data_IF_989423121032
#
_entry.id   IF_989423121032
#
_cell.length_a   1.000
_cell.length_b   1.000
_cell.length_c   1.000
_cell.angle_alpha   90.00
_cell.angle_beta   90.00
_cell.angle_gamma   90.00
#
_symmetry.space_group_name_H-M   'P 1'
#
loop_
_entity.id
_entity.type
_entity.pdbx_description
1 polymer ?
#
# COMPACT_ATOMS: atom_id res chain seq x y z
N UNK A 1 18.47 8.93 -41.52
CA UNK A 1 18.81 7.07 -40.64
C UNK A 1 17.22 6.78 -40.16
N UNK A 2 16.88 5.40 -40.46
CA UNK A 2 15.87 5.18 -39.86
C UNK A 2 16.75 4.63 -38.71
N UNK A 3 15.83 5.48 -37.55
CA UNK A 3 16.48 4.82 -36.24
C UNK A 3 16.03 3.20 -35.72
N UNK A 4 17.15 2.43 -35.41
CA UNK A 4 16.88 0.78 -35.57
C UNK A 4 15.40 1.10 -34.28
N UNK A 5 14.68 -0.06 -34.29
CA UNK A 5 13.84 -0.20 -33.34
C UNK A 5 14.03 -0.34 -32.12
N UNK A 6 13.94 0.60 -31.17
CA UNK A 6 14.01 0.29 -29.42
C UNK A 6 13.79 -1.07 -29.35
N UNK A 7 14.74 -2.01 -28.63
CA UNK A 7 14.67 -3.35 -28.38
C UNK A 7 13.15 -3.02 -27.33
N UNK A 8 12.06 -4.08 -27.47
CA UNK A 8 11.15 -3.69 -26.33
C UNK A 8 11.33 -4.03 -25.35
N UNK A 9 11.73 -2.82 -24.40
CA UNK A 9 11.92 -2.52 -22.83
C UNK A 9 11.03 -3.44 -22.13
N UNK A 10 10.99 -4.87 -21.49
CA UNK A 10 10.06 -5.59 -20.75
C UNK A 10 9.90 -4.81 -19.54
N UNK A 11 9.46 -3.86 -19.50
CA UNK A 11 9.14 -3.05 -18.35
C UNK A 11 9.07 -3.95 -17.08
N UNK A 12 10.46 -3.89 -16.14
CA UNK A 12 10.93 -4.87 -14.58
C UNK A 12 9.38 -4.20 -13.65
N UNK A 13 8.82 -3.44 -14.10
CA UNK A 13 7.59 -2.67 -13.35
C UNK A 13 6.35 -2.01 -13.61
N UNK A 14 5.10 -2.42 -13.44
CA UNK A 14 3.90 -1.87 -13.88
C UNK A 14 3.18 -1.80 -12.85
N UNK A 15 2.52 -0.53 -13.41
CA UNK A 15 1.70 0.39 -12.92
C UNK A 15 0.02 0.19 -13.38
N UNK A 16 -0.51 0.59 -12.25
CA UNK A 16 -2.57 0.25 -12.89
C UNK A 16 -3.14 1.50 -11.92
N UNK A 17 -3.90 2.04 -12.26
CA UNK A 17 -4.92 2.85 -11.68
C UNK A 17 -5.97 1.93 -11.85
N UNK A 18 -6.93 2.28 -10.67
CA UNK A 18 -8.06 1.58 -10.37
C UNK A 18 -8.29 0.42 -11.74
N UNK A 19 -7.45 -0.31 -11.90
CA UNK A 19 -7.17 -1.72 -12.55
C UNK A 19 -7.11 -1.39 -13.98
N UNK A 20 -6.61 -0.16 -14.00
CA UNK A 20 -6.43 0.20 -15.76
C UNK A 20 -5.15 0.01 -15.83
N UNK A 21 -4.07 -0.28 -16.77
CA UNK A 21 -3.03 -0.50 -16.40
C UNK A 21 -2.07 0.88 -17.31
N UNK A 22 -1.60 1.65 -16.91
CA UNK A 22 -1.14 2.71 -17.13
C UNK A 22 0.72 2.15 -18.42
N UNK A 23 0.44 1.18 -18.57
CA UNK A 23 1.40 0.96 -19.77
C UNK A 23 0.79 0.29 -21.22
N UNK A 24 0.95 0.80 -22.53
CA UNK A 24 0.49 0.22 -23.36
C UNK A 24 1.14 0.71 -24.74
N UNK A 25 0.89 0.35 -25.95
CA UNK A 25 1.73 0.64 -27.40
C UNK A 25 1.82 2.45 -27.09
N UNK A 26 0.42 3.08 -26.59
CA UNK A 26 0.26 4.72 -26.99
C UNK A 26 0.56 5.41 -25.73
N UNK A 27 0.76 4.70 -24.60
CA UNK A 27 1.15 5.40 -23.51
C UNK A 27 1.62 4.51 -22.47
N UNK A 28 2.67 5.36 -21.97
CA UNK A 28 3.37 4.67 -20.44
C UNK A 28 3.72 5.24 -19.54
N UNK A 29 4.29 4.59 -18.60
CA UNK A 29 5.22 5.57 -17.75
C UNK A 29 6.36 5.32 -17.71
N UNK A 30 7.29 6.11 -17.99
CA UNK A 30 8.89 5.97 -18.07
C UNK A 30 9.47 5.52 -16.77
N UNK A 31 10.22 4.83 -17.24
CA UNK A 31 11.57 4.13 -16.63
C UNK A 31 11.89 5.50 -15.22
N UNK A 32 12.28 6.84 -16.41
CA UNK A 32 13.81 7.59 -16.22
C UNK A 32 12.73 8.94 -15.40
N UNK A 33 12.93 9.59 -14.08
CA UNK A 33 12.35 10.51 -13.50
C UNK A 33 11.60 10.42 -12.56
N UNK A 34 11.00 11.17 -11.77
CA UNK A 34 9.83 10.82 -10.82
C UNK A 34 10.36 10.17 -9.23
N UNK A 35 9.51 11.24 -8.40
CA UNK A 35 9.46 10.04 -7.02
C UNK A 35 9.34 8.80 -6.44
N UNK A 36 8.94 7.97 -7.60
CA UNK A 36 8.18 6.77 -7.35
C UNK A 36 9.00 5.75 -6.48
N UNK A 37 10.60 6.05 -6.12
CA UNK A 37 10.88 4.98 -5.06
C UNK A 37 11.72 5.92 -3.62
N UNK A 38 10.83 7.46 -3.75
CA UNK A 38 11.16 7.84 -2.53
C UNK A 38 10.81 7.13 -1.10
N UNK A 39 11.68 7.34 -0.35
CA UNK A 39 10.94 7.02 1.21
C UNK A 39 10.17 8.15 1.88
N UNK A 40 9.13 7.48 2.33
CA UNK A 40 7.80 8.77 3.34
C UNK A 40 9.22 9.52 3.97
N UNK A 41 8.69 10.64 4.42
CA UNK A 41 8.64 11.30 4.93
C UNK A 41 9.19 11.41 6.52
N UNK A 42 9.60 11.12 7.36
CA UNK A 42 9.32 10.62 8.79
C UNK A 42 8.45 12.11 9.41
N UNK A 43 7.84 11.72 10.23
CA UNK A 43 6.68 13.02 11.19
C UNK A 43 7.64 12.39 12.51
N UNK A 44 7.66 13.62 12.98
CA UNK A 44 8.09 13.73 14.83
C UNK A 44 9.29 14.99 14.51
N UNK A 45 9.04 14.71 15.87
CA UNK A 45 10.03 16.15 16.58
C UNK A 45 11.17 15.49 17.35
N UNK A 46 12.23 15.83 17.41
CA UNK A 46 13.61 15.48 18.42
C UNK A 46 13.31 16.84 18.93
N UNK A 47 13.67 16.65 20.86
CA UNK A 47 13.90 17.53 21.46
C UNK A 47 14.74 17.50 22.20
N UNK A 48 15.27 19.02 21.88
CA UNK A 48 16.55 19.54 22.45
C UNK A 48 16.20 19.75 24.01
N UNK A 49 17.24 19.40 24.81
CA UNK A 49 17.19 19.61 26.25
C UNK A 49 17.54 20.26 25.99
N UNK A 50 17.08 22.14 27.01
CA UNK A 50 18.02 22.83 27.12
C UNK A 50 19.21 22.35 28.20
N UNK A 51 20.37 22.84 28.06
CA UNK A 51 21.90 22.78 28.97
C UNK A 51 22.50 21.43 29.10
N UNK A 52 22.00 20.75 27.70
CA UNK A 52 22.48 19.51 27.30
C UNK A 52 22.88 19.39 26.07
N UNK A 53 24.25 18.70 25.58
CA UNK A 53 24.37 18.85 24.14
C UNK A 53 23.77 17.41 23.46
N UNK A 54 23.53 17.73 22.14
CA UNK A 54 22.66 16.82 21.51
C UNK A 54 21.46 16.72 22.07
N UNK A 55 20.55 15.74 20.95
CA UNK A 55 18.65 15.64 21.14
C UNK A 55 18.50 14.06 21.61
N UNK A 56 17.30 14.10 22.38
CA UNK A 56 16.51 13.46 22.48
C UNK A 56 15.40 12.54 21.05
N UNK A 57 16.08 11.76 20.53
CA UNK A 57 14.94 10.94 19.61
C UNK A 57 14.19 9.90 19.54
N UNK A 58 12.48 10.72 19.25
CA UNK A 58 11.55 9.75 19.07
C UNK A 58 11.09 9.34 18.24
N UNK A 59 10.28 7.68 18.82
CA UNK A 59 9.56 7.15 17.97
C UNK A 59 9.19 8.12 16.72
N UNK A 60 9.55 8.17 15.51
CA UNK A 60 8.86 8.40 14.23
C UNK A 60 7.72 7.84 13.19
N UNK A 61 6.88 7.88 12.70
CA UNK A 61 6.28 7.66 11.97
C UNK A 61 6.18 8.26 10.28
N UNK A 62 6.00 7.17 9.52
CA UNK A 62 5.90 7.77 8.17
C UNK A 62 4.87 8.98 7.92
N UNK A 63 5.19 9.83 7.37
CA UNK A 63 3.95 11.03 6.52
C UNK A 63 3.19 10.64 5.42
N UNK A 64 2.48 11.37 4.91
CA UNK A 64 1.92 11.03 3.71
C UNK A 64 2.86 10.99 2.75
N UNK A 65 2.75 10.29 1.13
CA UNK A 65 3.80 10.56 0.31
C UNK A 65 3.39 10.96 -0.76
N UNK A 66 3.67 11.85 -1.66
CA UNK A 66 3.76 12.44 -2.91
C UNK A 66 4.33 10.81 -4.44
N UNK A 67 3.83 10.21 -5.12
CA UNK A 67 4.50 9.81 -5.71
C UNK A 67 3.97 10.11 -7.35
N UNK A 68 5.06 10.61 -7.96
CA UNK A 68 5.14 11.00 -9.40
C UNK A 68 5.67 10.43 -10.40
N UNK A 69 4.16 10.13 -11.36
CA UNK A 69 4.52 8.54 -12.60
C UNK A 69 5.08 9.85 -13.53
N UNK A 70 6.19 9.89 -13.83
CA UNK A 70 6.69 10.33 -15.40
C UNK A 70 5.37 9.34 -16.70
N UNK A 71 4.90 10.09 -17.49
CA UNK A 71 4.08 9.19 -18.40
C UNK A 71 4.68 10.31 -19.96
N UNK A 72 4.46 9.08 -20.67
CA UNK A 72 4.20 9.91 -22.65
C UNK A 72 3.32 9.29 -23.34
N UNK A 73 2.47 9.52 -23.79
CA UNK A 73 1.67 9.18 -25.12
C UNK A 73 2.19 9.80 -25.91
N UNK A 74 1.82 9.11 -27.43
CA UNK A 74 1.98 9.61 -28.72
C UNK A 74 0.62 9.39 -29.74
N UNK A 75 0.68 8.96 -31.08
CA UNK A 75 -0.09 8.87 -31.67
C UNK A 75 -0.42 7.57 -32.37
N UNK A 76 0.29 6.40 -31.75
CA UNK A 76 -0.06 4.93 -32.33
C UNK A 76 -1.52 4.83 -31.96
N UNK A 77 -2.38 4.21 -32.78
CA UNK A 77 -3.38 3.65 -33.09
C UNK A 77 -3.61 2.41 -31.42
N UNK A 78 -4.50 2.49 -30.79
CA UNK A 78 -4.69 1.01 -29.93
C UNK A 78 -5.88 0.09 -30.62
N UNK A 79 -5.97 -1.11 -30.11
CA UNK A 79 -6.24 -2.17 -31.47
C UNK A 79 -8.09 -1.33 -31.25
N UNK A 80 -8.60 -1.17 -30.09
CA UNK A 80 -9.86 -0.34 -30.27
C UNK A 80 -10.39 0.81 -31.03
N UNK A 81 -9.21 1.30 -31.53
CA UNK A 81 -9.29 2.54 -32.40
C UNK A 81 -9.80 2.29 -33.78
N UNK A 82 -10.26 2.82 -35.05
CA UNK A 82 -10.95 2.66 -35.99
C UNK A 82 -11.00 3.56 -36.58
N UNK A 83 -10.42 4.21 -37.41
CA UNK A 83 -10.55 5.70 -37.89
C UNK A 83 -10.65 4.96 -39.71
N UNK A 84 -11.49 6.06 -40.70
CA UNK A 84 -11.07 5.49 -42.31
C UNK A 84 -10.05 5.47 -43.15
N UNK A 85 -9.15 6.45 -42.35
CA UNK A 85 -7.38 6.47 -42.81
C UNK A 85 -6.93 6.73 -41.54
N UNK A 86 -5.87 6.45 -41.40
CA UNK A 86 -4.31 6.46 -40.40
C UNK A 86 -4.49 8.02 -40.12
N UNK A 87 -4.83 8.83 -39.06
CA UNK A 87 -5.13 10.23 -38.88
C UNK A 87 -4.20 10.37 -37.48
N UNK A 88 -3.05 10.94 -37.55
CA UNK A 88 -2.22 10.31 -36.44
C UNK A 88 -2.66 11.86 -35.41
N UNK A 89 -3.35 12.89 -35.92
CA UNK A 89 -3.39 13.49 -35.17
C UNK A 89 -4.56 13.00 -34.16
N UNK A 90 -5.62 12.71 -34.81
CA UNK A 90 -6.61 12.29 -34.25
C UNK A 90 -6.46 11.10 -32.92
N UNK A 91 -5.66 9.92 -33.36
CA UNK A 91 -5.28 8.99 -32.54
C UNK A 91 -4.37 9.43 -31.06
N UNK A 92 -3.50 10.33 -31.40
CA UNK A 92 -2.89 11.46 -30.45
C UNK A 92 -3.38 12.38 -29.39
N UNK A 93 -5.01 13.18 -30.24
CA UNK A 93 -5.74 13.64 -29.25
C UNK A 93 -6.86 12.67 -28.34
N UNK A 94 -6.77 11.30 -28.90
CA UNK A 94 -8.08 10.46 -28.43
C UNK A 94 -6.92 9.78 -27.46
N UNK A 95 -5.69 9.21 -27.39
CA UNK A 95 -4.56 8.85 -26.50
C UNK A 95 -4.97 9.91 -25.33
N UNK A 96 -4.61 10.74 -25.60
CA UNK A 96 -4.36 11.97 -24.47
C UNK A 96 -5.58 12.10 -24.01
N UNK A 97 -6.92 12.26 -24.34
CA UNK A 97 -7.97 12.46 -23.62
C UNK A 97 -8.54 11.25 -22.99
N UNK A 98 -8.33 9.62 -23.22
CA UNK A 98 -8.63 8.73 -22.42
C UNK A 98 -7.70 8.69 -21.49
N UNK A 99 -6.59 9.25 -21.30
CA UNK A 99 -5.33 8.98 -20.25
C UNK A 99 -6.15 10.42 -19.48
N UNK A 100 -6.67 11.60 -19.52
CA UNK A 100 -7.54 12.62 -18.99
C UNK A 100 -8.61 12.05 -18.17
N UNK A 101 -9.19 11.17 -19.14
CA UNK A 101 -10.53 10.72 -18.00
C UNK A 101 -9.97 9.74 -17.47
N UNK A 102 -9.28 9.01 -17.52
CA UNK A 102 -8.47 7.98 -16.69
C UNK A 102 -8.41 8.58 -15.56
N UNK A 103 -7.14 9.85 -15.46
CA UNK A 103 -6.84 10.50 -14.17
C UNK A 103 -7.85 11.40 -13.63
N UNK A 104 -9.25 11.82 -14.08
CA UNK A 104 -10.01 12.33 -14.33
C UNK A 104 -11.03 12.17 -14.02
N UNK A 105 -11.52 10.83 -13.64
CA UNK A 105 -12.19 9.72 -12.85
C UNK A 105 -12.74 10.38 -11.58
N UNK A 106 -13.81 11.51 -11.29
CA UNK A 106 -14.44 11.68 -9.95
C UNK A 106 -15.15 10.31 -9.86
N UNK A 107 -14.33 9.78 -9.09
CA UNK A 107 -14.89 8.94 -7.97
C UNK A 107 -16.70 8.74 -7.75
N UNK A 108 -17.43 7.44 -7.40
CA UNK A 108 -18.84 7.47 -7.31
C UNK A 108 -18.41 9.04 -5.96
N UNK A 109 -19.54 9.81 -5.86
CA UNK A 109 -20.03 10.87 -5.60
C UNK A 109 -19.27 11.12 -4.11
N UNK A 110 -18.43 11.73 -3.80
CA UNK A 110 -17.44 11.76 -2.42
C UNK A 110 -16.23 11.51 -2.36
N UNK A 111 -15.81 10.57 -3.03
CA UNK A 111 -14.41 9.66 -3.22
C UNK A 111 -13.73 10.16 -4.42
N UNK A 112 -12.21 11.62 -4.34
CA UNK A 112 -11.26 11.90 -4.74
C UNK A 112 -10.70 10.76 -5.05
N UNK A 113 -10.18 9.17 -4.05
CA UNK A 113 -9.57 8.82 -3.88
C UNK A 113 -9.73 7.24 -5.00
N UNK A 114 -8.77 7.15 -5.40
CA UNK A 114 -8.47 5.49 -6.60
C UNK A 114 -7.20 4.74 -6.18
N UNK A 115 -7.05 3.53 -6.43
CA UNK A 115 -6.25 2.41 -6.19
C UNK A 115 -5.41 2.85 -7.07
N UNK A 116 -4.20 3.20 -6.42
CA UNK A 116 -2.75 2.81 -7.12
C UNK A 116 -1.84 1.18 -6.61
N UNK A 117 -1.90 0.77 -7.82
CA UNK A 117 -1.44 -1.15 -7.82
C UNK A 117 -0.02 -0.70 -8.90
N UNK A 118 1.00 -1.77 -8.18
CA UNK A 118 2.14 -1.69 -8.29
C UNK A 118 2.70 -3.17 -8.08
N UNK A 119 3.26 -3.38 -9.73
CA UNK A 119 3.58 -4.56 -9.66
C UNK A 119 4.86 -4.70 -10.21
N UNK A 120 5.86 -5.55 -9.02
CA UNK A 120 7.08 -5.39 -9.44
C UNK A 120 7.82 -6.61 -9.24
N UNK A 121 9.03 -6.99 -9.36
CA UNK A 121 9.92 -8.69 -8.82
C UNK A 121 10.88 -8.04 -7.65
N UNK A 122 10.23 -8.88 -6.79
CA UNK A 122 11.16 -9.08 -5.09
C UNK A 122 11.94 -9.87 -5.45
N UNK A 123 13.21 -9.84 -5.18
CA UNK A 123 14.08 -11.14 -4.89
C UNK A 123 13.75 -11.21 -3.44
N UNK A 124 13.53 -12.55 -2.75
CA UNK A 124 14.06 -12.96 -1.31
C UNK A 124 14.05 -14.67 -1.09
N UNK A 125 15.41 -14.68 -1.22
CA UNK A 125 15.44 -16.06 -1.01
C UNK A 125 16.03 -16.37 -2.02
N UNK A 126 16.52 -16.02 -3.56
CA UNK A 126 17.21 -16.49 -4.45
C UNK A 126 16.36 -16.52 -6.04
N UNK A 127 14.46 -16.72 -5.91
CA UNK A 127 14.19 -16.39 -7.04
C UNK A 127 13.20 -14.76 -7.28
N UNK A 128 13.53 -14.62 -8.07
CA UNK A 128 12.69 -13.38 -8.40
C UNK A 128 11.56 -13.74 -8.32
N UNK A 129 10.27 -13.29 -7.81
CA UNK A 129 8.84 -13.36 -7.61
C UNK A 129 8.01 -12.08 -8.13
N UNK A 130 6.77 -12.26 -8.85
CA UNK A 130 6.43 -10.82 -9.14
C UNK A 130 5.40 -10.89 -7.72
N UNK A 131 5.26 -9.78 -7.04
CA UNK A 131 4.28 -8.75 -5.97
C UNK A 131 3.73 -7.94 -6.58
N UNK A 132 2.55 -8.14 -6.53
CA UNK A 132 1.37 -7.19 -6.81
C UNK A 132 0.80 -6.63 -5.08
N UNK A 133 1.27 -5.06 -5.38
CA UNK A 133 0.54 -4.43 -4.30
C UNK A 133 0.07 -2.98 -4.25
N UNK A 134 -1.03 -2.68 -3.45
CA UNK A 134 -1.95 -1.84 -3.95
C UNK A 134 -1.73 -0.70 -2.51
N UNK A 135 -1.99 0.55 -2.90
CA UNK A 135 -2.34 1.94 -2.29
C UNK A 135 -3.30 2.58 -2.66
N UNK A 136 -4.12 3.24 -1.65
CA UNK A 136 -5.22 3.97 -2.33
C UNK A 136 -4.13 5.63 -2.62
N UNK A 137 -5.22 6.40 -3.62
CA UNK A 137 -3.77 7.58 -3.49
C UNK A 137 -4.82 8.80 -3.63
N UNK A 138 -4.79 9.93 -4.09
CA UNK A 138 -5.99 10.91 -4.86
C UNK A 138 -4.41 11.81 -5.48
N UNK A 139 -5.15 12.31 -6.63
CA UNK A 139 -4.30 12.57 -7.61
C UNK A 139 -4.01 14.57 -7.15
N UNK A 140 -2.69 14.48 -6.95
CA UNK A 140 -2.43 15.83 -6.33
C UNK A 140 -1.98 16.83 -7.19
N UNK A 141 -2.54 17.27 -8.04
CA UNK A 141 -1.92 18.08 -8.87
C UNK A 141 -2.63 18.55 -10.20
N UNK A 142 -2.03 19.53 -11.44
CA UNK A 142 -2.76 19.32 -12.59
C UNK A 142 -1.68 18.33 -13.50
N UNK A 143 -2.25 17.57 -14.59
CA UNK A 143 -1.63 17.21 -15.59
C UNK A 143 -1.38 17.99 -16.82
N UNK A 144 -0.36 18.63 -16.85
CA UNK A 144 -0.10 19.66 -17.91
C UNK A 144 1.46 18.82 -18.82
N UNK A 145 0.68 18.65 -20.13
CA UNK A 145 1.22 18.05 -21.13
C UNK A 145 2.59 19.23 -21.40
N UNK A 146 3.42 18.96 -21.54
CA UNK A 146 4.61 19.52 -22.47
C UNK A 146 4.98 18.24 -23.83
N UNK A 147 4.79 19.17 -24.80
CA UNK A 147 4.45 18.55 -26.33
C UNK A 147 6.10 18.20 -26.62
N UNK A 148 6.24 16.94 -26.71
CA UNK A 148 8.14 16.51 -27.37
C UNK A 148 7.71 16.14 -29.11
N UNK A 149 7.32 17.29 -29.64
CA UNK A 149 7.58 16.92 -31.07
C UNK A 149 6.04 17.42 -31.47
N UNK A 150 5.23 17.11 -32.85
CA UNK A 150 3.73 17.50 -33.11
C UNK A 150 3.16 15.68 -32.75
N UNK A 151 3.31 14.98 -32.20
CA UNK A 151 2.04 13.85 -32.06
C UNK A 151 2.85 13.08 -30.81
N UNK A 152 3.03 13.73 -29.95
CA UNK A 152 3.76 13.24 -28.69
C UNK A 152 3.88 14.09 -27.71
N UNK A 153 3.33 13.51 -26.32
CA UNK A 153 3.52 14.58 -25.03
C UNK A 153 4.16 13.31 -23.74
N UNK A 154 5.18 14.34 -23.54
CA UNK A 154 5.40 13.57 -21.76
C UNK A 154 4.20 14.58 -21.03
N UNK A 155 4.06 14.46 -19.59
CA UNK A 155 3.86 14.43 -18.53
C UNK A 155 4.06 14.02 -17.19
N UNK A 156 3.64 14.57 -16.09
CA UNK A 156 3.65 13.83 -14.94
C UNK A 156 2.58 14.07 -14.04
N UNK A 157 2.33 13.14 -13.11
CA UNK A 157 1.02 12.55 -12.56
C UNK A 157 1.15 12.95 -10.91
N UNK A 158 0.75 13.79 -10.33
CA UNK A 158 1.44 13.32 -8.65
C UNK A 158 0.48 12.63 -8.26
N UNK A 159 0.82 11.66 -7.20
CA UNK A 159 -0.07 11.18 -6.53
C UNK A 159 -0.24 10.74 -5.04
N UNK A 160 -0.72 11.31 -4.33
CA UNK A 160 -0.48 11.50 -3.26
C UNK A 160 -1.42 10.62 -2.03
N UNK A 161 -0.54 9.99 -1.54
CA UNK A 161 -0.50 8.32 -0.85
C UNK A 161 -0.95 9.08 1.05
N UNK A 162 -1.80 8.98 1.72
CA UNK A 162 -2.58 9.56 3.00
C UNK A 162 -2.02 8.20 3.83
N UNK A 163 -1.94 7.21 3.50
CA UNK A 163 -1.17 6.03 3.99
C UNK A 163 0.04 5.64 2.99
N UNK A 164 1.21 5.63 3.29
CA UNK A 164 2.72 6.25 2.48
C UNK A 164 3.07 4.35 1.69
N UNK A 165 2.09 3.38 2.33
CA UNK A 165 2.82 2.07 2.46
C UNK A 165 1.45 1.33 1.23
N UNK A 166 2.34 0.80 0.59
CA UNK A 166 1.71 0.17 -0.31
C UNK A 166 1.47 -1.68 0.01
N UNK A 167 0.22 -1.78 0.02
CA UNK A 167 -0.25 -3.20 0.85
C UNK A 167 -0.45 -4.65 -0.33
N UNK A 168 0.17 -5.72 -0.24
CA UNK A 168 -0.10 -7.08 -0.50
C UNK A 168 -1.51 -7.31 -0.08
N UNK A 169 -1.46 -8.82 -0.95
CA UNK A 169 -2.83 -9.52 -0.75
C UNK A 169 -3.07 -9.97 0.48
N UNK A 170 -4.33 -10.01 0.60
CA UNK A 170 -4.84 -10.39 2.60
C UNK A 170 -4.17 -12.27 2.54
N UNK A 171 -3.71 -12.36 3.73
CA UNK A 171 -3.15 -13.81 4.09
C UNK A 171 -3.84 -13.52 5.40
N UNK A 172 -4.11 -15.32 5.98
CA UNK A 172 -5.02 -15.58 7.10
C UNK A 172 -4.02 -16.68 7.36
N UNK A 173 -3.83 -16.37 8.65
CA UNK A 173 -2.68 -17.66 9.42
C UNK A 173 -3.52 -17.69 10.91
N UNK A 174 -3.49 -18.90 11.40
CA UNK A 174 -3.91 -19.27 12.73
C UNK A 174 -2.67 -20.17 13.37
N UNK A 175 -2.61 -18.85 14.55
CA UNK A 175 -1.54 -19.82 15.77
C UNK A 175 -2.66 -20.28 17.16
N UNK A 176 -2.05 -21.41 17.71
CA UNK A 176 -2.80 -22.26 18.51
C UNK A 176 -1.48 -21.77 19.83
N UNK A 177 -2.04 -22.48 20.99
CA UNK A 177 -1.19 -22.29 22.06
C UNK A 177 0.16 -23.28 22.34
N UNK A 178 0.52 -24.03 20.97
CA UNK A 178 1.40 -24.63 21.08
C UNK A 178 2.87 -23.49 20.38
N UNK A 179 2.20 -22.23 20.04
CA UNK A 179 2.92 -20.98 19.49
C UNK A 179 3.32 -21.63 17.85
N UNK A 180 3.59 -20.38 17.50
CA UNK A 180 3.91 -20.23 16.07
C UNK A 180 4.54 -19.16 15.29
N UNK A 181 4.82 -19.57 14.13
CA UNK A 181 5.87 -18.14 13.53
C UNK A 181 4.94 -17.62 12.36
N UNK A 182 4.76 -16.17 12.14
CA UNK A 182 4.01 -15.61 11.19
C UNK A 182 5.37 -15.07 10.45
N UNK A 183 5.50 -15.01 9.16
CA UNK A 183 6.04 -14.28 8.06
C UNK A 183 5.75 -13.22 7.32
N UNK A 184 5.93 -11.95 7.99
CA UNK A 184 5.44 -10.85 6.67
C UNK A 184 6.40 -10.72 5.89
N UNK A 185 6.05 -9.82 4.97
CA UNK A 185 6.97 -9.46 4.00
C UNK A 185 7.04 -8.49 3.62
N UNK A 186 7.91 -8.00 2.87
CA UNK A 186 8.10 -6.34 2.64
C UNK A 186 8.80 -5.76 3.26
N UNK A 187 9.11 -4.02 3.06
CA UNK A 187 9.99 -3.18 4.51
C UNK A 187 9.18 -2.45 4.95
N UNK A 188 8.14 -2.20 5.29
CA UNK A 188 7.20 -2.17 6.37
C UNK A 188 7.04 -2.80 7.78
N UNK A 189 6.19 -2.34 8.15
CA UNK A 189 5.44 -3.23 9.57
C UNK A 189 4.32 -3.36 9.49
N UNK A 190 3.91 -4.32 9.33
CA UNK A 190 2.42 -4.80 9.36
C UNK A 190 1.50 -4.07 10.78
N UNK A 191 0.30 -3.39 10.88
CA UNK A 191 0.02 -2.47 11.86
C UNK A 191 0.19 -1.60 12.00
N UNK A 192 1.15 -0.78 11.00
CA UNK A 192 1.38 0.47 11.56
C UNK A 192 0.81 1.75 10.58
N UNK A 193 0.22 0.97 9.61
CA UNK A 193 -0.32 1.83 8.52
C UNK A 193 -1.76 2.19 9.14
N UNK A 194 -2.23 3.33 8.23
CA UNK A 194 -3.68 3.41 8.24
C UNK A 194 -4.56 2.97 7.91
N UNK A 195 -6.17 2.97 8.64
CA UNK A 195 -7.27 1.86 8.51
C UNK A 195 -7.82 2.74 7.27
N UNK A 196 -7.60 1.80 6.08
CA UNK A 196 -8.33 1.41 5.06
C UNK A 196 -8.66 0.37 4.46
N UNK A 197 -8.97 0.38 3.53
CA UNK A 197 -9.95 -1.13 2.14
C UNK A 197 -8.62 -2.10 2.22
N UNK A 198 -7.60 -1.41 1.78
CA UNK A 198 -6.47 -2.13 1.39
C UNK A 198 -5.74 -2.58 2.71
N UNK A 199 -5.62 -1.43 3.68
CA UNK A 199 -4.51 -1.91 4.65
C UNK A 199 -5.49 -2.70 5.52
N UNK A 200 -5.52 -4.28 5.50
CA UNK A 200 -6.19 -4.70 7.31
C UNK A 200 -5.19 -5.71 7.78
N UNK A 201 -5.14 -5.46 9.40
CA UNK A 201 -4.45 -5.96 9.77
C UNK A 201 -5.93 -6.53 11.28
N UNK A 202 -6.17 -7.99 11.43
CA UNK A 202 -7.23 -7.69 12.36
C UNK A 202 -6.42 -9.57 13.12
N UNK A 203 -6.74 -9.41 14.57
CA UNK A 203 -6.54 -10.78 14.92
C UNK A 203 -7.72 -11.09 15.77
N UNK A 204 -8.25 -12.64 15.49
CA UNK A 204 -9.51 -12.99 15.35
C UNK A 204 -9.27 -14.32 16.44
N UNK A 205 -9.68 -13.73 17.82
CA UNK A 205 -9.15 -15.03 19.27
C UNK A 205 -10.38 -15.97 19.45
N UNK A 206 -9.93 -16.96 19.69
CA UNK A 206 -11.56 -17.91 19.49
C UNK A 206 -11.89 -18.35 21.38
N UNK A 207 -11.01 -17.32 22.20
CA UNK A 207 -11.53 -17.19 23.81
C UNK A 207 -10.33 -16.54 24.03
N UNK A 208 -11.14 -16.39 25.88
CA UNK A 208 -10.13 -15.23 26.66
C UNK A 208 -8.48 -15.72 26.77
N UNK A 209 -7.94 -14.89 26.42
CA UNK A 209 -5.97 -15.41 25.58
C UNK A 209 -5.22 -14.27 25.87
N UNK A 210 -3.91 -14.43 25.99
CA UNK A 210 -2.68 -13.15 26.06
C UNK A 210 -2.19 -13.49 24.62
N UNK A 211 -2.07 -12.78 23.15
CA UNK A 211 -1.34 -12.95 22.23
C UNK A 211 0.08 -12.48 22.23
N UNK A 212 0.81 -13.11 22.24
CA UNK A 212 2.42 -12.26 22.10
C UNK A 212 3.16 -12.15 21.60
N UNK A 213 3.90 -11.16 20.36
CA UNK A 213 4.38 -11.48 19.52
C UNK A 213 6.09 -10.82 19.92
N UNK A 214 7.07 -11.67 20.71
CA UNK A 214 8.34 -11.78 20.92
C UNK A 214 9.06 -11.61 20.55
N UNK A 215 8.81 -11.19 19.20
CA UNK A 215 9.95 -10.54 18.23
C UNK A 215 9.86 -8.96 17.96
N UNK A 216 8.79 -8.55 18.10
CA UNK A 216 8.33 -7.11 18.47
C UNK A 216 8.44 -6.61 19.81
N UNK A 217 8.24 -7.34 20.48
CA UNK A 217 8.47 -7.32 22.26
C UNK A 217 6.69 -5.99 22.72
N UNK A 218 5.84 -7.05 22.13
CA UNK A 218 4.22 -6.63 22.19
C UNK A 218 3.44 -7.61 22.56
N UNK A 219 2.17 -7.09 23.20
CA UNK A 219 1.35 -8.07 23.41
C UNK A 219 0.30 -7.83 23.50
N UNK A 220 -0.65 -8.34 23.60
CA UNK A 220 -2.46 -7.58 24.35
C UNK A 220 -2.99 -9.33 24.46
N UNK A 221 -3.93 -8.76 26.19
CA UNK A 221 -4.91 -9.88 26.11
C UNK A 221 -6.42 -9.46 26.73
N UNK A 222 -7.06 -10.07 26.21
CA UNK A 222 -8.61 -10.20 26.19
C UNK A 222 -9.05 -11.40 27.09
N UNK A 223 -9.57 -10.40 28.12
CA UNK A 223 -10.09 -10.77 29.71
C UNK A 223 -11.47 -11.69 29.19
N UNK A 224 -12.17 -11.50 28.06
CA UNK A 224 -13.45 -12.02 28.28
C UNK A 224 -14.37 -11.34 28.94
N UNK A 225 -14.11 -9.91 29.17
CA UNK A 225 -15.31 -9.32 30.16
C UNK A 225 -15.92 -8.53 28.84
N UNK A 226 -17.46 -8.86 28.66
CA UNK A 226 -18.09 -8.26 28.04
C UNK A 226 -18.49 -9.17 26.83
N UNK A 227 -17.84 -10.24 26.82
CA UNK A 227 -18.22 -10.99 25.32
C UNK A 227 -19.29 -11.75 25.52
N UNK A 228 -20.55 -11.60 24.61
CA UNK A 228 -21.67 -12.53 24.75
C UNK A 228 -21.20 -13.78 23.64
N UNK A 229 -20.57 -13.75 22.27
CA UNK A 229 -20.33 -14.92 21.65
C UNK A 229 -18.81 -14.85 21.47
N UNK A 230 -18.10 -15.80 21.15
CA UNK A 230 -17.08 -15.98 20.47
C UNK A 230 -17.09 -16.34 19.61
N UNK A 231 -15.82 -16.09 18.24
CA UNK A 231 -14.68 -14.94 18.48
C UNK A 231 -15.09 -14.18 18.67
N UNK A 232 -14.06 -13.13 19.67
CA UNK A 232 -13.62 -12.06 19.17
C UNK A 232 -12.59 -11.16 17.73
N UNK A 233 -13.11 -10.13 17.45
CA UNK A 233 -12.18 -9.91 16.35
C UNK A 233 -11.69 -8.66 16.89
N UNK A 234 -10.12 -8.35 16.70
CA UNK A 234 -9.55 -7.55 17.33
C UNK A 234 -8.89 -6.41 15.94
N UNK A 235 -9.38 -5.33 15.91
CA UNK A 235 -9.20 -4.75 14.44
C UNK A 235 -7.84 -3.47 15.11
N UNK A 236 -6.75 -4.24 15.10
CA UNK A 236 -5.69 -3.58 15.39
C UNK A 236 -5.28 -1.71 14.96
N UNK A 237 -5.77 -1.96 13.77
CA UNK A 237 -5.49 -0.09 12.74
C UNK A 237 -6.60 0.78 14.17
N UNK A 238 -7.68 -0.24 13.92
CA UNK A 238 -8.81 0.82 14.26
C UNK A 238 -9.18 0.84 15.85
N UNK A 239 -8.46 0.07 16.22
CA UNK A 239 -8.52 -0.15 18.29
C UNK A 239 -9.68 -0.33 18.26
N UNK A 240 -10.41 -1.37 17.53
CA UNK A 240 -11.57 -1.65 18.09
C UNK A 240 -11.38 -3.25 18.45
N UNK A 241 -12.65 -3.88 19.36
CA UNK A 241 -12.89 -5.23 19.61
C UNK A 241 -14.31 -5.71 19.44
N UNK A 242 -14.56 -6.55 18.61
CA UNK A 242 -16.03 -6.72 18.58
C UNK A 242 -16.03 -8.46 18.70
N UNK A 243 -17.26 -8.68 19.30
CA UNK A 243 -17.44 -10.25 19.37
C UNK A 243 -18.58 -10.84 18.13
N UNK A 244 -18.76 -11.95 17.74
CA UNK A 244 -19.41 -12.39 17.13
C UNK A 244 -20.94 -12.11 16.62
N UNK A 245 -21.68 -11.55 17.90
CA UNK A 245 -22.47 -10.71 17.37
C UNK A 245 -22.54 -9.61 17.38
N UNK A 246 -21.66 -8.70 17.01
CA UNK A 246 -21.10 -7.67 16.71
C UNK A 246 -21.16 -6.12 17.88
N UNK A 247 -20.96 -6.89 18.97
CA UNK A 247 -20.93 -6.06 20.02
C UNK A 247 -19.70 -5.38 20.19
N UNK A 248 -19.20 -4.12 20.74
CA UNK A 248 -17.72 -3.47 20.99
C UNK A 248 -17.67 -4.04 22.76
N UNK A 249 -16.22 -4.79 22.53
CA UNK A 249 -15.93 -5.29 23.91
C UNK A 249 -14.09 -5.05 24.06
N UNK A 250 -14.33 -4.04 23.41
CA UNK A 250 -12.72 -3.16 23.74
C UNK A 250 -12.19 -3.16 25.09
N UNK A 251 -13.59 -2.73 25.55
CA UNK A 251 -13.27 -2.57 27.59
C UNK A 251 -12.16 -3.96 28.40
N UNK A 252 -12.41 -5.05 27.35
CA UNK A 252 -11.82 -6.44 27.49
C UNK A 252 -10.18 -6.37 27.24
N UNK A 253 -9.57 -5.50 26.69
CA UNK A 253 -8.78 -5.45 25.95
C UNK A 253 -7.58 -4.87 26.87
N UNK A 254 -6.65 -5.38 27.65
CA UNK A 254 -5.02 -4.86 27.85
C UNK A 254 -3.86 -4.96 26.83
N UNK A 255 -3.19 -3.94 26.84
CA UNK A 255 -1.76 -4.25 25.96
C UNK A 255 -0.87 -3.79 26.60
N UNK A 256 0.48 -4.85 26.00
CA UNK A 256 1.75 -4.59 26.97
C UNK A 256 3.18 -3.82 25.42
N UNK A 257 4.00 -2.93 26.22
CA UNK A 257 4.58 -2.55 24.54
C UNK A 257 4.60 -0.99 24.49
N UNK A 258 5.85 -1.17 23.59
CA UNK A 258 5.84 0.43 23.50
C UNK A 258 5.08 1.31 21.97
N UNK A 259 4.43 -0.07 21.41
CA UNK A 259 3.68 -0.37 20.11
C UNK A 259 2.08 -0.28 20.40
N UNK A 260 1.36 -0.36 19.08
CA UNK A 260 0.23 -0.78 19.11
C UNK A 260 0.11 -1.95 19.72
N UNK A 261 -1.39 -2.49 20.01
CA UNK A 261 -1.58 -3.78 20.74
C UNK A 261 -0.91 -4.88 19.73
N UNK A 262 -1.01 -4.75 18.83
CA UNK A 262 -0.01 -5.96 18.08
C UNK A 262 0.47 -5.24 16.25
N UNK A 263 1.97 -5.60 16.15
CA UNK A 263 2.27 -5.28 14.68
C UNK A 263 3.06 -6.95 14.73
N UNK A 264 3.26 -6.71 13.23
CA UNK A 264 4.49 -7.73 12.61
C UNK A 264 5.61 -7.12 11.85
N UNK A 265 6.43 -7.14 12.63
CA UNK A 265 7.46 -6.55 12.16
C UNK A 265 8.50 -7.58 10.61
N UNK A 266 9.10 -6.76 9.63
CA UNK A 266 9.84 -7.73 8.18
C UNK A 266 10.37 -8.67 8.44
N UNK A 267 9.55 -9.94 8.04
CA UNK A 267 9.82 -11.20 8.67
C UNK A 267 9.92 -12.51 9.28
N UNK A 268 10.46 -13.35 9.96
CA UNK A 268 9.98 -14.12 11.13
C UNK A 268 9.28 -13.22 12.68
N UNK A 269 8.44 -13.66 12.83
CA UNK A 269 7.58 -12.97 14.22
C UNK A 269 7.16 -14.25 14.99
N UNK A 270 7.67 -14.28 16.01
CA UNK A 270 7.25 -15.55 16.95
C UNK A 270 6.19 -14.90 17.69
N UNK A 271 5.15 -16.02 17.79
CA UNK A 271 3.55 -15.63 18.51
C UNK A 271 3.58 -16.90 18.84
N UNK A 272 3.02 -15.95 20.26
CA UNK A 272 2.48 -16.93 21.74
C UNK A 272 1.09 -16.79 22.01
N UNK A 273 0.41 -17.84 22.18
CA UNK A 273 -1.19 -17.71 22.44
C UNK A 273 -1.33 -18.53 23.64
N UNK A 274 -1.50 -17.82 25.00
CA UNK A 274 -2.54 -18.51 25.69
C UNK A 274 -2.70 -19.76 26.11
N UNK A 275 -4.05 -19.28 25.03
CA UNK A 275 -5.69 -20.43 25.28
C UNK A 275 -6.21 -19.70 24.15
N UNK A 276 -6.58 -21.32 23.72
CA UNK A 276 -7.25 -21.58 22.44
C UNK A 276 -6.24 -21.34 20.76
N UNK A 277 -6.78 -20.36 20.14
CA UNK A 277 -6.23 -20.16 19.06
C UNK A 277 -6.56 -18.53 19.01
N UNK A 278 -5.80 -17.93 17.83
CA UNK A 278 -5.25 -16.70 16.97
C UNK A 278 -5.49 -16.69 16.08
N UNK A 279 -5.99 -16.26 14.82
CA UNK A 279 -6.45 -16.20 12.96
C UNK A 279 -5.69 -14.60 13.38
N UNK A 280 -4.91 -14.59 12.47
CA UNK A 280 -4.25 -13.60 12.12
C UNK A 280 -4.39 -13.20 10.55
N UNK A 281 -5.33 -12.24 10.37
CA UNK A 281 -5.18 -11.19 8.52
C UNK A 281 -4.91 -10.34 8.73
N UNK A 282 -3.85 -10.09 7.94
CA UNK A 282 -2.82 -9.31 7.65
C UNK A 282 -2.54 -9.06 5.79
N UNK A 283 -2.04 -8.05 5.40
CA UNK A 283 -1.47 -7.90 4.25
C UNK A 283 -0.11 -7.62 4.64
N UNK A 284 0.82 -7.76 3.84
CA UNK A 284 2.61 -7.52 3.44
C UNK A 284 2.82 -5.99 3.31
N UNK A 285 3.50 -5.60 3.65
CA UNK A 285 3.78 -3.47 3.71
C UNK A 285 4.95 -3.73 3.18
N UNK A 286 5.08 -2.30 2.09
CA UNK A 286 5.88 -2.25 0.94
C UNK A 286 6.13 -0.57 0.79
N UNK A 287 7.01 -0.06 1.18
CA UNK A 287 7.49 1.22 0.92
C UNK A 287 7.57 1.64 -0.44
#
# INVERSE_FOLDING_TARGET
>A
MPQAPVAAFSPTEYWYWNGVPLQSSYYNVTTFGGSRFGLPVNRGQDYQVPYRSGQLFRGKYFDERTITLNMWTDSQMSASQSYPAADPRRAFNDNFQMLRQLFTTRGVVGSVQGQLQRNWYWTQGGSPTMVTSTAMAEIAGSMDPTMNGRLSAVFSVDLLLSDPMFYGAARAQTVGTAGGTITALGEGVVGEGFASAVNAFTVTISQATTVTNSTAGVSFTHSGAGVASWPVTVDVLRYTATDAVGNNVVGGLTHVGSRMWMCLLSGANVIAVTNGTALFGFCDAYV
#
